data_IF_695906430905
#
_entry.id   IF_695906430905
#
_cell.length_a   1.000
_cell.length_b   1.000
_cell.length_c   1.000
_cell.angle_alpha   90.00
_cell.angle_beta   90.00
_cell.angle_gamma   90.00
#
_symmetry.space_group_name_H-M   'P 1'
#
loop_
_entity.id
_entity.type
_entity.pdbx_description
1 polymer ?
#
# COMPACT_ATOMS: atom_id res chain seq x y z
N UNK A 1 4.48 -12.97 -25.38
CA UNK A 1 4.04 -10.99 -25.54
C UNK A 1 4.46 -10.53 -26.69
N UNK A 2 3.82 -9.60 -26.98
CA UNK A 2 4.31 -8.55 -27.97
C UNK A 2 4.90 -7.45 -27.70
N UNK A 3 5.28 -6.54 -28.35
CA UNK A 3 6.51 -5.68 -27.86
C UNK A 3 5.47 -4.56 -27.99
N UNK A 4 5.50 -3.85 -27.02
CA UNK A 4 4.62 -2.60 -27.23
C UNK A 4 5.41 -1.16 -28.29
N UNK A 5 6.67 -1.65 -28.57
CA UNK A 5 7.41 -0.83 -29.44
C UNK A 5 7.45 -0.98 -30.66
N UNK A 6 7.27 -2.07 -31.38
CA UNK A 6 7.71 -2.70 -32.79
C UNK A 6 6.58 -3.66 -32.66
N UNK A 7 5.64 -3.92 -32.01
CA UNK A 7 4.71 -4.94 -32.14
C UNK A 7 5.01 -6.95 -32.77
N UNK A 8 6.65 -6.43 -32.64
CA UNK A 8 6.84 -7.95 -32.59
C UNK A 8 6.62 -9.19 -31.92
N UNK A 9 6.26 -10.25 -31.80
CA UNK A 9 6.00 -11.41 -30.95
C UNK A 9 7.54 -11.90 -30.21
N UNK A 10 8.55 -11.54 -30.93
CA UNK A 10 10.38 -11.75 -30.60
C UNK A 10 10.57 -11.68 -29.07
N UNK A 11 9.88 -11.96 -27.96
CA UNK A 11 10.34 -11.25 -26.78
C UNK A 11 10.64 -12.31 -25.94
N UNK A 12 12.08 -11.69 -25.20
CA UNK A 12 12.51 -12.79 -24.23
C UNK A 12 11.69 -12.07 -22.73
N UNK A 13 11.81 -13.04 -22.00
CA UNK A 13 11.58 -13.11 -20.85
C UNK A 13 13.23 -12.60 -19.87
N UNK A 14 13.18 -11.75 -18.96
CA UNK A 14 14.10 -11.04 -18.30
C UNK A 14 14.21 -10.82 -16.85
N UNK A 15 12.92 -12.11 -16.29
CA UNK A 15 13.04 -12.05 -14.71
C UNK A 15 12.03 -10.64 -14.43
N UNK A 16 12.10 -10.31 -13.25
CA UNK A 16 11.36 -9.29 -12.33
C UNK A 16 12.08 -8.18 -12.77
N UNK A 17 11.57 -6.54 -12.50
CA UNK A 17 12.26 -5.55 -11.85
C UNK A 17 12.12 -5.60 -10.11
N UNK A 18 12.22 -4.64 -9.81
CA UNK A 18 12.65 -4.14 -7.99
C UNK A 18 11.25 -4.27 -8.00
N UNK A 19 9.71 -3.77 -8.79
CA UNK A 19 8.82 -3.60 -8.40
C UNK A 19 7.65 -4.47 -8.29
N UNK A 20 8.57 -6.19 -8.16
CA UNK A 20 7.88 -7.61 -8.86
C UNK A 20 7.38 -7.42 -10.60
N UNK A 21 7.34 -6.51 -11.30
CA UNK A 21 6.92 -6.62 -12.30
C UNK A 21 7.85 -7.23 -13.89
N UNK A 22 7.22 -8.11 -14.48
CA UNK A 22 8.01 -8.90 -15.16
C UNK A 22 8.86 -8.16 -16.23
N UNK A 23 9.89 -8.47 -16.98
CA UNK A 23 10.43 -7.14 -17.64
C UNK A 23 10.57 -8.27 -18.96
N UNK A 24 10.48 -7.95 -20.15
CA UNK A 24 11.05 -8.22 -20.98
C UNK A 24 11.94 -7.40 -21.93
N UNK A 25 12.98 -8.22 -22.79
CA UNK A 25 13.53 -7.14 -24.40
C UNK A 25 12.95 -7.94 -25.59
N UNK A 26 12.60 -7.12 -26.72
CA UNK A 26 12.35 -7.26 -27.55
C UNK A 26 13.58 -7.77 -28.55
N UNK A 27 13.56 -9.13 -29.40
CA UNK A 27 14.94 -9.27 -30.23
C UNK A 27 14.80 -8.41 -31.38
N UNK A 28 13.56 -7.84 -31.53
CA UNK A 28 13.39 -6.95 -32.98
C UNK A 28 13.99 -5.64 -33.00
N UNK A 29 13.73 -4.88 -31.74
CA UNK A 29 14.00 -3.93 -31.62
C UNK A 29 15.09 -3.51 -30.40
N UNK A 30 15.16 -4.59 -29.37
CA UNK A 30 16.29 -4.90 -28.48
C UNK A 30 15.97 -3.27 -27.36
N UNK A 31 14.43 -2.56 -27.52
CA UNK A 31 14.17 -2.44 -26.25
C UNK A 31 13.60 -2.96 -25.16
N UNK A 32 13.77 -2.75 -24.37
CA UNK A 32 13.81 -3.25 -23.19
C UNK A 32 11.83 -2.80 -22.09
N UNK A 33 10.70 -3.34 -21.81
CA UNK A 33 9.97 -2.86 -21.24
C UNK A 33 9.35 -3.80 -20.34
N UNK A 34 8.56 -3.58 -19.55
CA UNK A 34 7.69 -4.26 -18.14
C UNK A 34 6.68 -5.18 -18.58
N UNK A 35 5.95 -6.06 -18.47
CA UNK A 35 4.64 -6.18 -18.84
C UNK A 35 4.16 -5.49 -17.99
N UNK A 36 2.69 -5.09 -18.47
CA UNK A 36 1.42 -4.10 -18.20
C UNK A 36 1.33 -5.20 -16.50
N UNK A 37 1.05 -4.56 -15.48
CA UNK A 37 0.73 -5.61 -14.88
C UNK A 37 -0.97 -6.36 -14.94
N UNK A 38 -1.19 -7.75 -15.31
CA UNK A 38 -2.37 -8.15 -15.47
C UNK A 38 -3.44 -7.71 -14.56
N UNK A 39 -4.27 -7.10 -15.28
CA UNK A 39 -5.42 -6.40 -14.44
C UNK A 39 -6.57 -7.47 -13.55
N UNK A 40 -5.79 -8.98 -13.93
CA UNK A 40 -6.55 -10.03 -12.67
C UNK A 40 -5.33 -9.02 -11.37
N UNK A 41 -4.18 -8.81 -11.67
CA UNK A 41 -3.90 -8.40 -9.85
C UNK A 41 -4.58 -7.21 -9.48
N UNK A 42 -5.12 -6.13 -10.38
CA UNK A 42 -5.76 -4.94 -10.21
C UNK A 42 -7.42 -5.20 -9.75
N UNK A 43 -7.64 -6.28 -10.27
CA UNK A 43 -8.98 -6.98 -9.48
C UNK A 43 -9.19 -7.88 -8.51
N UNK A 44 -8.18 -8.57 -7.72
CA UNK A 44 -7.93 -9.35 -6.74
C UNK A 44 -7.66 -8.53 -5.98
N UNK A 45 -6.99 -6.83 -6.04
CA UNK A 45 -6.68 -6.31 -4.85
C UNK A 45 -7.45 -5.18 -4.10
N UNK A 46 -8.85 -4.69 -5.23
CA UNK A 46 -9.76 -3.67 -4.79
C UNK A 46 -10.71 -4.74 -3.59
N UNK A 47 -10.38 -4.45 -2.02
CA UNK A 47 -11.07 -5.68 -1.43
C UNK A 47 -11.93 -3.93 -1.13
N UNK A 48 -12.92 -3.95 -1.02
CA UNK A 48 -14.02 -3.57 0.07
C UNK A 48 -15.32 -3.11 -1.08
N UNK A 49 -16.47 -3.14 -0.88
CA UNK A 49 -17.75 -2.40 -1.19
C UNK A 49 -17.56 -1.30 -2.16
N UNK A 50 -16.18 -0.94 -2.74
CA UNK A 50 -16.00 -0.07 -3.68
C UNK A 50 -15.76 -0.71 -5.27
N UNK A 51 -16.56 -1.01 -6.29
CA UNK A 51 -16.21 -1.59 -7.34
C UNK A 51 -15.07 -0.31 -7.86
N UNK A 52 -14.10 -0.71 -8.93
CA UNK A 52 -13.27 0.32 -9.96
C UNK A 52 -14.42 1.06 -10.32
N UNK A 53 -14.00 2.23 -10.09
CA UNK A 53 -14.30 3.57 -10.71
C UNK A 53 -15.82 4.19 -10.10
N UNK A 54 -16.26 3.22 -9.00
CA UNK A 54 -17.19 3.97 -8.32
C UNK A 54 -16.25 5.20 -7.56
N UNK A 55 -17.18 6.29 -7.12
CA UNK A 55 -16.84 7.65 -6.68
C UNK A 55 -17.42 7.68 -5.09
N UNK A 56 -16.67 7.24 -4.03
CA UNK A 56 -17.19 7.82 -2.71
C UNK A 56 -17.48 9.13 -2.57
N UNK A 57 -18.71 9.45 -2.69
CA UNK A 57 -19.22 11.09 -2.40
C UNK A 57 -19.52 11.22 -1.00
N UNK A 58 -19.05 12.10 -0.33
CA UNK A 58 -19.12 12.11 0.84
C UNK A 58 -19.71 13.89 1.31
N UNK A 59 -20.64 13.98 1.80
CA UNK A 59 -21.36 15.32 2.00
C UNK A 59 -21.20 15.87 3.64
N UNK A 60 -21.05 16.67 3.91
CA UNK A 60 -20.90 17.32 5.06
C UNK A 60 -21.76 18.59 5.20
N UNK A 61 -22.76 18.78 6.13
CA UNK A 61 -23.43 19.96 6.46
C UNK A 61 -22.74 20.87 6.83
N UNK A 62 -21.81 21.16 7.19
CA UNK A 62 -20.46 21.87 7.91
C UNK A 62 -19.22 21.73 7.29
N UNK A 63 -18.07 22.60 7.61
CA UNK A 63 -16.93 22.25 7.55
C UNK A 63 -15.78 21.34 8.06
N UNK A 64 -15.69 20.81 7.09
CA UNK A 64 -14.46 19.53 8.47
C UNK A 64 -13.34 19.98 7.93
N UNK A 65 -11.91 19.40 9.11
CA UNK A 65 -10.56 19.08 8.58
C UNK A 65 -10.41 17.63 7.71
N UNK A 66 -9.65 17.61 6.84
CA UNK A 66 -9.14 16.08 6.42
C UNK A 66 -7.82 16.29 6.80
N UNK A 67 -7.54 15.57 7.34
CA UNK A 67 -6.07 15.14 7.62
C UNK A 67 -5.90 13.51 6.26
N UNK A 68 -4.59 13.48 6.22
CA UNK A 68 -3.84 12.49 5.50
C UNK A 68 -2.84 11.91 5.93
N UNK A 69 -3.17 10.53 6.32
CA UNK A 69 -1.18 9.74 6.84
C UNK A 69 -0.96 9.31 5.73
N UNK A 70 0.19 9.24 4.87
CA UNK A 70 0.88 7.91 3.85
C UNK A 70 2.21 7.37 4.30
N UNK A 71 2.66 6.36 4.05
CA UNK A 71 4.33 6.20 4.22
C UNK A 71 4.74 6.03 5.81
N UNK A 72 3.33 5.91 6.30
CA UNK A 72 3.70 5.69 8.00
C UNK A 72 4.75 4.89 8.28
N UNK A 73 5.06 3.43 7.55
CA UNK A 73 5.88 2.62 7.94
C UNK A 73 5.96 1.85 9.47
N UNK A 74 4.99 1.76 10.30
CA UNK A 74 4.57 1.26 11.57
C UNK A 74 5.41 0.05 11.46
N UNK A 75 6.10 -0.28 12.55
CA UNK A 75 7.40 -1.10 12.49
C UNK A 75 8.76 -0.77 12.52
N UNK A 76 9.27 0.29 11.05
CA UNK A 76 10.29 0.59 10.71
C UNK A 76 11.03 1.37 11.59
N UNK A 77 12.26 1.23 11.75
CA UNK A 77 13.24 1.79 12.62
C UNK A 77 13.17 3.33 12.32
N UNK A 78 13.05 3.72 10.91
CA UNK A 78 12.76 4.97 10.80
C UNK A 78 11.29 6.01 11.00
N UNK A 79 10.70 4.79 11.43
CA UNK A 79 8.82 5.19 11.93
C UNK A 79 9.28 6.74 12.58
N UNK A 80 8.59 7.63 11.95
CA UNK A 80 8.42 9.19 13.15
C UNK A 80 7.50 8.72 14.00
N UNK A 81 7.87 8.27 14.95
CA UNK A 81 6.24 7.51 16.38
C UNK A 81 5.67 9.10 16.69
N UNK A 82 6.27 10.04 17.09
CA UNK A 82 6.34 11.17 17.91
C UNK A 82 5.31 12.38 16.67
N UNK A 83 5.72 12.07 15.29
CA UNK A 83 5.00 13.03 14.41
C UNK A 83 3.66 12.13 13.98
N UNK A 84 3.39 10.60 14.42
CA UNK A 84 2.16 10.05 13.95
C UNK A 84 1.25 10.04 15.17
N UNK A 85 1.82 10.22 16.42
CA UNK A 85 1.23 10.35 17.71
C UNK A 85 0.51 11.24 17.94
N UNK A 86 1.28 12.71 17.57
CA UNK A 86 0.89 14.30 17.33
C UNK A 86 -0.33 14.24 16.30
N UNK A 87 -0.50 13.93 15.18
CA UNK A 87 -1.52 13.31 14.09
C UNK A 87 -2.95 12.68 14.38
N UNK A 88 -2.41 11.84 15.53
CA UNK A 88 -3.98 10.95 16.13
C UNK A 88 -4.38 12.23 17.26
N UNK A 89 -4.01 12.90 18.07
CA UNK A 89 -4.13 13.67 19.01
C UNK A 89 -4.38 14.88 18.53
N UNK A 90 -4.29 15.19 17.48
CA UNK A 90 -5.10 16.04 16.44
C UNK A 90 -6.18 16.11 16.26
N UNK A 91 -6.49 14.64 15.65
CA UNK A 91 -7.66 14.68 14.84
C UNK A 91 -8.37 14.04 16.00
N UNK A 92 -8.08 13.42 17.07
CA UNK A 92 -9.15 12.57 18.17
C UNK A 92 -9.28 13.98 18.93
N UNK A 93 -8.50 15.55 19.42
CA UNK A 93 -8.97 16.78 19.58
C UNK A 93 -10.24 17.41 18.82
N UNK A 94 -10.05 17.11 17.83
CA UNK A 94 -10.89 17.94 16.76
C UNK A 94 -12.55 17.32 16.68
N UNK A 95 -13.52 17.55 16.78
CA UNK A 95 -14.82 16.85 16.83
C UNK A 95 -14.88 17.11 15.27
N UNK A 96 -14.55 18.18 14.00
CA UNK A 96 -14.40 17.95 13.01
C UNK A 96 -13.99 17.22 12.13
N UNK A 97 -13.05 16.87 12.82
CA UNK A 97 -11.63 16.03 11.78
C UNK A 97 -12.16 14.93 11.08
N UNK A 98 -11.84 14.88 10.03
CA UNK A 98 -11.99 13.05 8.86
C UNK A 98 -10.64 12.99 8.90
N UNK A 99 -10.21 11.62 8.72
CA UNK A 99 -9.07 11.35 8.18
C UNK A 99 -8.90 10.08 7.38
N UNK A 100 -7.57 9.79 6.45
CA UNK A 100 -7.91 8.69 6.10
C UNK A 100 -6.11 8.30 6.07
N UNK A 101 -5.44 7.23 5.44
CA UNK A 101 -5.00 6.25 5.32
C UNK A 101 -4.39 6.22 3.45
N UNK A 102 -2.84 6.26 3.17
CA UNK A 102 -2.89 6.60 1.32
C UNK A 102 -1.65 5.75 1.05
N UNK A 103 -1.61 4.63 1.80
CA UNK A 103 -0.85 3.28 1.72
C UNK A 103 0.44 3.55 2.67
N UNK A 104 1.07 2.64 2.19
CA UNK A 104 2.28 1.67 3.33
C UNK A 104 2.40 2.53 4.73
N UNK A 105 1.25 1.80 4.88
CA UNK A 105 0.51 2.26 6.48
C UNK A 105 1.68 1.05 7.60
N UNK A 106 2.40 0.06 7.45
CA UNK A 106 3.09 -0.63 8.08
C UNK A 106 4.44 -0.92 7.03
N UNK A 107 5.14 -1.27 8.14
CA UNK A 107 6.86 -1.54 7.15
C UNK A 107 6.95 -2.92 6.61
N UNK A 108 6.65 -4.11 7.10
CA UNK A 108 6.65 -5.21 6.69
C UNK A 108 7.83 -5.60 6.14
N UNK A 109 8.35 -5.72 6.83
CA UNK A 109 9.42 -6.74 5.91
C UNK A 109 9.76 -8.56 6.32
N UNK A 110 9.43 -8.94 5.94
CA UNK A 110 9.48 -10.71 5.78
C UNK A 110 10.48 -10.79 6.18
N UNK A 111 10.84 -12.43 6.75
CA UNK A 111 11.79 -13.69 7.16
C UNK A 111 12.64 -13.74 5.83
N UNK A 112 13.00 -13.76 4.75
CA UNK A 112 13.33 -14.23 3.69
C UNK A 112 13.17 -13.26 2.88
N UNK A 113 12.65 -11.97 3.14
CA UNK A 113 12.80 -10.75 2.26
C UNK A 113 14.39 -10.23 1.92
N UNK A 114 14.63 -9.66 1.05
CA UNK A 114 15.92 -9.58 0.37
C UNK A 114 16.89 -8.07 0.85
N UNK A 115 15.79 -7.55 1.88
CA UNK A 115 16.13 -6.10 2.62
C UNK A 115 15.90 -6.71 4.14
N UNK A 116 17.57 -6.10 4.94
CA UNK A 116 17.57 -6.56 6.19
C UNK A 116 16.20 -6.92 7.30
N UNK A 117 16.14 -7.84 7.70
CA UNK A 117 14.33 -6.97 8.82
C UNK A 117 15.41 -5.97 9.98
N UNK A 118 16.76 -6.04 9.85
CA UNK A 118 17.15 -5.17 10.87
C UNK A 118 16.75 -3.47 10.72
N UNK A 119 15.73 -3.29 10.01
CA UNK A 119 15.12 -1.99 9.82
C UNK A 119 13.82 -2.03 10.34
N UNK A 120 13.41 -2.94 11.38
CA UNK A 120 12.17 -3.35 11.79
C UNK A 120 11.92 -3.30 13.73
N UNK A 121 11.20 -2.54 14.20
CA UNK A 121 11.45 -2.51 15.80
C UNK A 121 10.11 -3.47 16.26
N UNK A 122 9.23 -3.73 15.60
CA UNK A 122 7.97 -4.76 15.08
C UNK A 122 8.18 -5.80 14.58
N UNK A 123 7.66 -7.08 15.45
CA UNK A 123 7.63 -8.41 14.58
C UNK A 123 6.61 -7.91 12.96
N UNK A 124 6.84 -8.43 11.78
CA UNK A 124 5.92 -8.17 11.13
C UNK A 124 4.84 -8.95 11.51
N UNK A 125 4.43 -9.86 12.01
CA UNK A 125 3.21 -10.44 12.43
C UNK A 125 2.51 -9.97 13.05
N UNK A 126 3.12 -9.12 14.35
CA UNK A 126 2.30 -8.11 15.33
C UNK A 126 1.72 -6.72 14.76
N UNK A 127 3.02 -6.10 13.69
CA UNK A 127 2.96 -4.26 12.97
C UNK A 127 1.11 -4.32 13.04
N UNK A 128 0.35 -4.91 11.89
CA UNK A 128 -0.37 -4.66 11.97
C UNK A 128 -1.98 -4.85 13.17
N UNK A 129 -1.34 -5.60 14.26
CA UNK A 129 -2.34 -5.49 15.08
C UNK A 129 -1.60 -4.02 16.48
N UNK A 130 -0.48 -3.98 16.65
CA UNK A 130 -0.21 -3.05 17.10
C UNK A 130 -0.20 -1.84 16.11
N UNK A 131 -0.22 -1.67 14.82
CA UNK A 131 -0.85 -0.41 14.26
C UNK A 131 -2.39 -0.26 14.53
N UNK A 132 -3.45 -1.11 14.34
CA UNK A 132 -5.00 -0.99 14.25
C UNK A 132 -5.25 -0.28 15.69
N UNK A 133 -4.30 -1.00 17.16
CA UNK A 133 -4.45 -0.33 18.37
C UNK A 133 -4.30 1.06 18.35
N UNK A 134 -3.25 1.48 17.64
CA UNK A 134 -2.63 2.43 17.68
C UNK A 134 -3.65 3.80 17.01
N UNK A 135 -4.36 3.59 16.38
CA UNK A 135 -5.28 4.41 15.43
C UNK A 135 -6.82 3.97 16.22
N UNK A 136 -7.10 3.02 17.41
CA UNK A 136 -8.53 2.79 17.51
C UNK A 136 -9.00 3.47 18.08
N UNK A 137 -8.75 4.91 18.91
CA UNK A 137 -9.47 6.04 19.38
C UNK A 137 -10.03 6.88 18.34
N UNK A 138 -9.44 6.81 17.24
CA UNK A 138 -9.64 7.90 15.82
C UNK A 138 -10.45 6.89 14.70
N UNK A 139 -10.67 5.59 14.96
CA UNK A 139 -11.26 4.88 13.97
C UNK A 139 -12.62 5.25 13.84
N UNK A 140 -13.60 5.99 14.26
CA UNK A 140 -14.80 6.70 13.93
C UNK A 140 -14.76 7.85 13.22
N UNK A 141 -13.75 8.40 12.88
CA UNK A 141 -13.30 9.59 12.00
C UNK A 141 -12.92 9.09 10.68
N UNK A 142 -12.52 7.40 10.46
CA UNK A 142 -11.97 6.98 9.46
C UNK A 142 -12.65 6.76 8.31
N UNK A 143 -12.18 7.35 7.42
CA UNK A 143 -12.83 7.40 6.23
C UNK A 143 -12.78 6.09 5.32
N UNK A 144 -11.40 6.05 4.76
CA UNK A 144 -10.77 4.86 4.02
C UNK A 144 -9.27 4.50 4.49
N UNK A 145 -8.81 3.50 3.78
CA UNK A 145 -7.55 2.83 4.29
C UNK A 145 -7.11 2.06 2.76
N UNK A 146 -6.08 2.61 2.06
CA UNK A 146 -6.01 2.64 0.89
C UNK A 146 -4.41 1.56 1.50
N UNK A 147 -4.16 0.60 0.44
CA UNK A 147 -2.92 0.14 0.94
C UNK A 147 -1.77 0.21 -0.18
N UNK A 148 -0.77 0.44 0.70
CA UNK A 148 0.86 0.19 -0.47
C UNK A 148 0.81 -0.88 -0.80
N UNK A 149 2.50 -0.93 -1.22
CA UNK A 149 3.23 -1.95 -1.82
C UNK A 149 3.43 -3.15 -0.40
N UNK A 150 3.42 -2.36 0.76
CA UNK A 150 4.21 -2.69 1.99
C UNK A 150 2.89 -3.55 2.43
N UNK A 151 1.57 -2.80 2.90
CA UNK A 151 0.50 -3.58 2.95
C UNK A 151 -0.14 -4.52 2.57
N UNK A 152 -0.37 -4.36 1.35
CA UNK A 152 -0.79 -5.33 -0.20
C UNK A 152 0.07 -6.52 -0.16
N UNK A 153 1.04 -5.85 -1.31
CA UNK A 153 2.02 -6.89 -1.70
C UNK A 153 2.94 -8.04 -0.82
N UNK A 154 3.52 -7.29 -0.14
CA UNK A 154 4.15 -7.66 1.06
C UNK A 154 3.37 -8.65 2.24
N UNK A 155 2.28 -8.29 2.29
CA UNK A 155 1.24 -8.98 3.50
C UNK A 155 0.58 -9.87 2.71
N UNK A 156 -0.02 -10.03 1.65
CA UNK A 156 -0.66 -11.28 0.78
C UNK A 156 0.39 -12.14 0.51
N UNK A 157 1.74 -11.54 -0.18
CA UNK A 157 2.18 -12.67 -0.99
C UNK A 157 3.15 -13.48 0.41
N UNK A 158 3.50 -12.80 1.21
CA UNK A 158 4.25 -13.51 2.42
C UNK A 158 3.80 -13.96 3.76
N UNK A 159 2.33 -13.34 4.14
CA UNK A 159 1.81 -13.67 5.51
C UNK A 159 0.82 -14.63 4.87
N UNK A 160 -0.10 -14.25 3.86
CA UNK A 160 -1.64 -14.50 3.48
C UNK A 160 -2.40 -13.84 4.17
N UNK A 161 -2.58 -12.71 4.59
CA UNK A 161 -3.28 -11.40 5.28
C UNK A 161 -3.28 -9.97 4.65
N UNK A 162 -4.89 -9.64 4.15
CA UNK A 162 -5.18 -8.41 3.44
C UNK A 162 -5.07 -7.56 4.88
N UNK A 163 -4.03 -6.66 5.03
CA UNK A 163 -4.09 -6.02 6.30
C UNK A 163 -5.09 -4.77 6.02
N UNK A 164 -5.59 -4.28 5.15
CA UNK A 164 -6.27 -3.07 4.69
C UNK A 164 -8.22 -3.64 5.13
N UNK A 165 -8.09 -4.78 5.88
CA UNK A 165 -9.48 -5.83 5.63
C UNK A 165 -9.79 -5.80 7.30
#
# INVERSE_FOLDING_TARGET
>A
MICPHCESSGTLNRGYNRSGSKRFSCKNCNKWFTAPMKEKFAKEIYYGDIEPGQVLNLEYKKAVNIHCATDVHHGANEHHTEKFDELIEEVDGDPDAKWFLNGDNIELIPPNYKIPQRGQMVEPDEQHLTFARRIEKIADKLLFIRGGNHDMIRSISHLGVDICK
#
